data_IF_304959889253
#
_entry.id   IF_304959889253
#
_cell.length_a   1.000
_cell.length_b   1.000
_cell.length_c   1.000
_cell.angle_alpha   90.00
_cell.angle_beta   90.00
_cell.angle_gamma   90.00
#
_symmetry.space_group_name_H-M   'P 1'
#
loop_
_entity.id
_entity.type
_entity.pdbx_description
1 polymer ?
#
# COMPACT_ATOMS: atom_id res chain seq x y z
N UNK A 1 8.19 7.03 1.13
CA UNK A 1 7.36 5.70 0.99
C UNK A 1 6.02 5.56 2.21
N UNK A 2 5.46 4.88 2.60
CA UNK A 2 4.26 5.14 3.53
C UNK A 2 3.85 4.29 4.46
N UNK A 3 4.28 4.00 5.57
CA UNK A 3 4.01 2.45 6.18
C UNK A 3 2.79 3.16 7.04
N UNK A 4 2.00 2.01 7.62
CA UNK A 4 0.98 2.07 8.81
C UNK A 4 1.14 0.88 9.42
N UNK A 5 1.45 0.84 10.74
CA UNK A 5 1.15 -0.15 11.50
C UNK A 5 -0.05 -0.52 12.23
N UNK A 6 -0.97 -1.44 12.07
CA UNK A 6 -1.74 -1.69 13.51
C UNK A 6 -1.20 -3.11 14.15
N UNK A 7 -2.78 -3.33 14.68
CA UNK A 7 -2.47 -4.31 15.70
C UNK A 7 -2.73 -5.80 14.53
N UNK A 8 -2.06 -6.93 15.14
CA UNK A 8 -1.98 -7.66 13.95
C UNK A 8 -3.50 -8.67 14.10
N UNK A 9 -4.75 -8.13 15.06
CA UNK A 9 -5.96 -8.70 14.81
C UNK A 9 -6.60 -7.86 13.59
N UNK A 10 -6.43 -7.00 13.53
CA UNK A 10 -7.00 -5.62 12.18
C UNK A 10 -7.12 -6.43 11.26
N UNK A 11 -8.22 -6.40 10.16
CA UNK A 11 -8.32 -6.73 9.22
C UNK A 11 -7.33 -5.60 8.02
N UNK A 12 -6.79 -5.95 7.04
CA UNK A 12 -5.44 -4.90 5.94
C UNK A 12 -6.57 -3.72 5.45
N UNK A 13 -7.56 -3.82 5.52
CA UNK A 13 -8.81 -3.02 4.99
C UNK A 13 -8.94 -1.24 5.75
N UNK A 14 -8.63 -1.75 7.27
CA UNK A 14 -8.52 -0.69 7.92
C UNK A 14 -7.98 0.39 7.60
N UNK A 15 -6.44 0.11 7.58
CA UNK A 15 -5.59 1.32 7.60
C UNK A 15 -5.72 1.65 5.77
N UNK A 16 -6.62 1.92 4.92
CA UNK A 16 -7.02 2.19 3.77
C UNK A 16 -6.88 3.88 3.41
N UNK A 17 -7.87 4.19 4.43
CA UNK A 17 -7.94 5.78 4.17
C UNK A 17 -6.51 6.44 4.89
N UNK A 18 -5.79 6.07 5.63
CA UNK A 18 -4.55 6.43 6.33
C UNK A 18 -3.21 6.46 5.29
N UNK A 19 -3.25 5.10 4.39
CA UNK A 19 -2.20 5.30 3.75
C UNK A 19 -2.94 5.79 2.30
N UNK A 20 -3.93 6.13 1.72
CA UNK A 20 -4.61 7.08 1.15
C UNK A 20 -4.01 8.27 1.23
N UNK A 21 -4.25 8.49 2.57
CA UNK A 21 -3.97 10.36 2.83
C UNK A 21 -1.96 10.66 3.11
N UNK A 22 -1.35 9.46 3.62
CA UNK A 22 -0.55 9.56 3.89
C UNK A 22 0.95 9.34 2.49
N UNK A 23 0.31 9.01 1.44
CA UNK A 23 0.50 8.70 -0.19
C UNK A 23 0.58 10.13 -0.70
N UNK A 24 0.23 11.11 -0.46
CA UNK A 24 0.72 12.66 -0.35
C UNK A 24 2.49 12.34 -1.11
N UNK A 25 2.51 13.23 -2.36
CA UNK A 25 3.98 13.39 -3.01
C UNK A 25 4.06 14.69 -2.76
N UNK A 26 5.07 15.34 -1.89
CA UNK A 26 5.34 17.12 -1.99
C UNK A 26 6.10 17.09 -3.63
N UNK A 27 5.42 18.43 -4.29
CA UNK A 27 6.18 18.60 -5.33
C UNK A 27 7.35 19.53 -5.17
N UNK A 28 8.29 19.69 -6.08
CA UNK A 28 9.07 20.26 -6.00
C UNK A 28 9.14 21.18 -5.74
N UNK A 29 8.14 22.15 -6.59
CA UNK A 29 7.88 23.77 -6.91
C UNK A 29 6.53 23.96 -6.30
N UNK A 30 6.23 24.97 -5.90
CA UNK A 30 5.01 25.58 -4.99
C UNK A 30 3.62 25.12 -5.74
N UNK A 31 3.16 24.72 -4.66
CA UNK A 31 1.80 24.21 -5.05
C UNK A 31 1.08 23.01 -4.06
N UNK A 32 0.05 22.70 -4.11
CA UNK A 32 -0.69 21.70 -3.28
C UNK A 32 0.38 19.85 -3.84
N UNK A 33 0.34 19.26 -2.82
CA UNK A 33 0.90 18.05 -2.77
C UNK A 33 -0.22 16.84 -3.26
N UNK A 34 0.69 16.32 -4.78
CA UNK A 34 0.24 15.67 -5.86
C UNK A 34 -0.48 14.55 -4.81
N UNK A 35 -1.70 14.04 -4.94
CA UNK A 35 -2.54 13.17 -4.32
C UNK A 35 -3.36 11.93 -5.14
N UNK A 36 -3.13 12.76 -6.33
CA UNK A 36 -3.53 11.64 -7.58
C UNK A 36 -2.47 10.82 -7.76
N UNK A 37 -3.24 9.89 -7.99
CA UNK A 37 -2.47 8.51 -8.89
C UNK A 37 -3.40 7.87 -9.45
N UNK A 38 -3.00 7.16 -10.67
CA UNK A 38 -3.57 6.86 -12.19
C UNK A 38 -4.21 5.44 -11.60
N UNK A 39 -3.43 4.67 -11.13
CA UNK A 39 -3.98 3.07 -10.78
C UNK A 39 -3.79 2.80 -9.10
N UNK A 40 -4.76 1.91 -8.52
CA UNK A 40 -4.60 1.56 -7.21
C UNK A 40 -4.13 -0.11 -7.74
N UNK A 41 -2.77 -0.60 -6.98
CA UNK A 41 -2.90 -2.18 -7.64
C UNK A 41 -2.85 -2.74 -5.43
N UNK A 42 -3.92 -3.25 -5.61
CA UNK A 42 -3.89 -4.21 -3.85
C UNK A 42 -4.14 -5.50 -4.32
N UNK A 43 -3.99 -6.30 -3.43
CA UNK A 43 -4.12 -7.43 -3.34
C UNK A 43 -5.49 -7.79 -3.24
N UNK A 44 -6.15 -9.67 -2.88
CA UNK A 44 -7.48 -9.66 -3.19
C UNK A 44 -8.17 -9.72 -1.48
N UNK A 45 -7.11 -8.83 -0.95
CA UNK A 45 -7.79 -8.64 0.59
C UNK A 45 -8.80 -7.46 0.20
N UNK A 46 -7.76 -6.39 -0.33
CA UNK A 46 -8.80 -5.14 -0.51
C UNK A 46 -10.14 -5.01 -1.57
N UNK A 47 -9.84 -6.68 -2.00
CA UNK A 47 -11.32 -6.56 -3.24
C UNK A 47 -12.72 -6.21 -2.10
N UNK A 48 -13.27 -5.20 -1.91
CA UNK A 48 -15.08 -5.18 -2.05
C UNK A 48 -15.79 -3.21 -2.85
N UNK A 49 -16.54 -3.73 -3.04
CA UNK A 49 -17.32 -2.79 -3.73
C UNK A 49 -16.82 -1.45 -3.43
N UNK A 50 -17.10 -1.64 -2.30
CA UNK A 50 -16.85 -0.10 -1.11
C UNK A 50 -15.34 0.65 -1.45
N UNK A 51 -14.52 -0.72 -1.61
CA UNK A 51 -13.03 0.36 -1.82
C UNK A 51 -12.75 0.69 -3.14
N UNK A 52 -13.58 -0.01 -4.49
CA UNK A 52 -13.53 0.24 -5.42
C UNK A 52 -14.09 1.56 -6.13
N UNK A 53 -15.21 2.07 -5.24
CA UNK A 53 -16.15 3.16 -5.79
C UNK A 53 -15.20 4.51 -5.06
N UNK A 54 -14.59 3.82 -3.84
CA UNK A 54 -13.91 5.36 -3.36
C UNK A 54 -12.59 5.66 -4.37
N UNK A 55 -12.03 4.18 -4.40
CA UNK A 55 -11.07 4.67 -5.70
C UNK A 55 -11.25 5.56 -6.68
N UNK A 56 -12.96 5.21 -7.68
CA UNK A 56 -12.76 5.56 -8.39
C UNK A 56 -13.59 7.28 -8.79
N UNK A 57 -13.68 7.11 -7.12
CA UNK A 57 -14.43 9.00 -6.93
C UNK A 57 -13.57 9.32 -7.23
N UNK A 58 -11.90 8.92 -6.65
CA UNK A 58 -10.52 9.69 -6.25
C UNK A 58 -10.11 9.75 -7.60
N UNK A 59 -11.00 9.31 -8.86
CA UNK A 59 -10.43 9.43 -10.07
C UNK A 59 -8.85 7.94 -10.52
N UNK A 60 -8.86 6.93 -9.43
CA UNK A 60 -7.91 6.07 -9.62
C UNK A 60 -8.61 4.79 -10.16
N UNK A 61 -8.09 4.30 -11.26
CA UNK A 61 -8.18 2.73 -11.35
C UNK A 61 -8.01 1.97 -10.72
N UNK A 62 -9.00 1.08 -9.97
CA UNK A 62 -8.64 -0.07 -8.80
C UNK A 62 -7.84 -1.32 -9.91
N UNK A 63 -7.00 -1.88 -9.32
CA UNK A 63 -6.20 -3.07 -10.18
C UNK A 63 -6.24 -4.23 -9.28
N UNK A 64 -7.36 -4.60 -9.02
CA UNK A 64 -7.59 -5.55 -7.87
C UNK A 64 -8.06 -6.83 -7.70
N UNK A 65 -7.34 -8.10 -7.63
CA UNK A 65 -8.06 -9.21 -8.23
C UNK A 65 -9.22 -9.38 -7.32
N UNK A 66 -10.49 -10.23 -7.73
CA UNK A 66 -11.67 -10.20 -7.05
C UNK A 66 -11.48 -11.51 -6.99
N UNK A 67 -12.65 -11.57 -5.35
CA UNK A 67 -12.60 -12.82 -5.07
C UNK A 67 -13.81 -13.60 -5.18
N UNK A 68 -13.99 -14.99 -5.32
CA UNK A 68 -14.85 -15.83 -6.22
C UNK A 68 -16.31 -15.75 -5.89
N UNK A 69 -16.81 -15.29 -5.06
CA UNK A 69 -18.20 -14.73 -4.84
C UNK A 69 -18.53 -13.14 -5.38
N UNK A 70 -17.35 -12.88 -6.37
CA UNK A 70 -17.85 -11.21 -7.09
C UNK A 70 -18.48 -11.79 -8.06
N UNK A 71 -19.13 -10.94 -9.15
CA UNK A 71 -19.59 -10.95 -10.02
C UNK A 71 -18.53 -10.14 -10.92
N UNK A 72 -18.04 -10.92 -12.20
CA UNK A 72 -17.07 -10.09 -13.13
C UNK A 72 -18.10 -9.39 -13.77
N UNK A 73 -17.55 -8.15 -13.40
CA UNK A 73 -18.25 -6.63 -14.23
C UNK A 73 -17.17 -6.02 -15.21
N UNK A 74 -15.84 -6.31 -14.77
CA UNK A 74 -14.93 -5.44 -15.57
C UNK A 74 -13.59 -6.49 -15.78
N UNK A 75 -12.91 -5.72 -17.43
CA UNK A 75 -11.59 -7.13 -17.57
C UNK A 75 -10.75 -6.54 -16.56
N UNK A 76 -10.09 -7.78 -16.25
CA UNK A 76 -8.83 -7.51 -15.01
C UNK A 76 -7.51 -6.86 -15.79
N UNK A 77 -6.52 -6.07 -15.63
CA UNK A 77 -5.57 -5.75 -16.40
C UNK A 77 -4.59 -6.85 -15.43
N UNK A 78 -4.24 -7.52 -15.96
CA UNK A 78 -3.23 -8.60 -15.50
C UNK A 78 -1.56 -7.97 -15.94
N UNK A 79 -1.41 -7.14 -17.20
CA UNK A 79 -0.37 -6.88 -17.15
C UNK A 79 0.14 -5.94 -15.97
N UNK A 80 -0.41 -4.53 -15.49
CA UNK A 80 -0.31 -4.03 -14.74
C UNK A 80 -0.55 -4.43 -13.89
N UNK A 81 -1.24 -5.36 -13.16
CA UNK A 81 -1.00 -6.06 -11.39
C UNK A 81 0.12 -6.60 -11.26
N UNK A 82 0.78 -7.22 -12.56
CA UNK A 82 2.48 -7.87 -12.19
C UNK A 82 3.42 -6.38 -11.85
N UNK A 83 3.18 -5.35 -11.89
CA UNK A 83 3.89 -4.52 -10.88
C UNK A 83 4.05 -4.33 -9.87
N UNK A 84 2.70 -5.06 -9.35
CA UNK A 84 2.53 -4.83 -7.60
C UNK A 84 3.87 -6.15 -7.17
N UNK A 85 4.63 -6.80 -7.70
CA UNK A 85 5.79 -7.49 -7.76
C UNK A 85 6.69 -6.51 -6.88
N UNK A 86 6.79 -5.72 -7.62
CA UNK A 86 8.31 -4.91 -7.09
C UNK A 86 7.72 -4.35 -5.36
N UNK A 87 6.61 -4.04 -5.04
CA UNK A 87 6.21 -4.03 -3.51
C UNK A 87 6.54 -5.70 -2.79
N UNK A 88 6.59 -6.79 -3.54
CA UNK A 88 6.82 -7.76 -2.84
C UNK A 88 8.52 -7.81 -2.79
N UNK A 89 9.50 -7.32 -4.13
CA UNK A 89 11.02 -7.21 -3.27
C UNK A 89 11.23 -6.48 -2.99
N UNK A 90 10.39 -5.15 -2.73
CA UNK A 90 10.87 -4.22 -1.56
C UNK A 90 10.38 -4.86 -0.41
N UNK A 91 9.44 -5.22 0.22
CA UNK A 91 9.16 -5.84 1.41
C UNK A 91 10.39 -7.17 1.96
N UNK A 92 10.58 -7.93 0.96
CA UNK A 92 11.73 -9.26 0.93
C UNK A 92 12.96 -8.34 1.31
N UNK A 93 13.40 -6.93 0.47
CA UNK A 93 14.69 -6.30 1.35
C UNK A 93 14.08 -5.62 2.46
N UNK A 94 13.57 -5.27 2.69
CA UNK A 94 13.28 -4.66 4.04
C UNK A 94 13.07 -6.03 5.28
N UNK A 95 13.13 -6.90 4.93
CA UNK A 95 12.95 -8.12 5.63
C UNK A 95 14.59 -9.07 5.76
N UNK A 96 14.98 -8.58 5.09
CA UNK A 96 16.76 -8.62 5.11
C UNK A 96 17.22 -8.25 6.31
N UNK A 97 16.40 -6.98 6.99
CA UNK A 97 16.72 -6.57 8.81
C UNK A 97 16.25 -7.88 9.42
N UNK A 98 16.42 -8.19 10.25
CA UNK A 98 16.36 -9.37 11.19
C UNK A 98 15.17 -8.50 11.98
N UNK A 99 15.51 -7.70 12.92
CA UNK A 99 14.29 -6.66 13.16
C UNK A 99 13.72 -6.30 13.06
N UNK A 100 13.31 -5.96 11.55
CA UNK A 100 11.90 -5.75 10.98
C UNK A 100 11.69 -7.22 10.28
N UNK A 101 12.09 -8.53 10.05
CA UNK A 101 11.23 -9.53 9.90
C UNK A 101 10.69 -10.22 11.31
N UNK A 102 11.48 -9.91 12.37
CA UNK A 102 10.98 -11.00 13.13
C UNK A 102 10.08 -9.84 13.96
N UNK A 103 9.91 -8.69 13.70
CA UNK A 103 9.59 -8.10 15.11
C UNK A 103 9.25 -7.62 16.60
N UNK A 104 10.54 -7.58 16.77
CA UNK A 104 11.16 -7.70 18.36
C UNK A 104 10.41 -6.33 18.93
N UNK A 105 10.10 -4.87 18.68
CA UNK A 105 9.97 -4.44 18.60
C UNK A 105 8.27 -3.83 19.92
N UNK A 106 8.28 -3.70 20.80
CA UNK A 106 7.26 -3.55 21.36
C UNK A 106 6.10 -2.84 21.05
N UNK A 107 6.58 -1.68 21.11
CA UNK A 107 6.34 -0.40 20.63
C UNK A 107 6.02 -0.16 19.16
N UNK A 108 4.89 0.28 18.26
CA UNK A 108 4.83 0.20 16.87
C UNK A 108 5.53 1.51 16.47
N UNK A 109 5.72 2.85 16.97
CA UNK A 109 6.21 3.98 17.06
C UNK A 109 8.03 3.48 16.43
N UNK A 110 8.58 2.83 17.19
CA UNK A 110 10.21 2.25 17.06
C UNK A 110 9.97 1.69 15.91
N UNK A 111 9.28 0.28 15.97
CA UNK A 111 9.00 -0.04 14.75
C UNK A 111 8.70 0.12 13.39
N UNK A 112 7.98 1.45 13.23
CA UNK A 112 7.57 2.42 11.72
C UNK A 112 8.91 3.29 11.70
N UNK A 113 9.69 3.48 12.88
CA UNK A 113 11.24 4.02 12.71
C UNK A 113 12.31 3.25 12.15
N UNK A 114 12.18 2.18 12.76
CA UNK A 114 13.01 1.22 12.45
C UNK A 114 12.67 1.08 10.43
N UNK A 115 11.65 1.01 10.57
CA UNK A 115 10.97 0.58 8.74
C UNK A 115 11.45 1.81 7.90
N UNK A 116 11.55 3.15 8.41
CA UNK A 116 12.05 4.21 7.72
C UNK A 116 13.22 4.02 7.83
N UNK A 117 14.26 4.20 8.60
CA UNK A 117 15.64 4.12 8.30
C UNK A 117 16.00 2.83 7.43
N UNK A 118 15.20 1.76 7.41
CA UNK A 118 15.75 0.87 6.79
C UNK A 118 15.37 1.17 4.87
N UNK A 119 14.08 1.69 4.97
CA UNK A 119 14.05 2.23 3.79
C UNK A 119 14.77 3.49 3.38
N UNK A 120 14.94 4.31 3.97
CA UNK A 120 16.16 5.15 3.82
C UNK A 120 17.45 4.55 2.72
N UNK A 121 17.80 4.02 4.02
CA UNK A 121 19.23 2.72 3.64
C UNK A 121 19.35 2.38 1.94
N UNK A 122 17.94 1.91 1.74
CA UNK A 122 17.89 1.22 0.61
C UNK A 122 17.49 1.85 -1.10
N UNK A 123 17.44 3.12 -0.48
CA UNK A 123 17.52 4.16 -1.85
C UNK A 123 18.25 5.12 -1.64
N UNK A 124 19.65 4.51 -0.78
CA UNK A 124 21.05 5.58 -0.74
C UNK A 124 22.11 4.24 -1.90
#
# INVERSE_FOLDING_TARGET
MVFTVTSGERHDTVPFDDLLQGGKVKRRSRGRPKSRFRYFLGDRAYSSQFIREKLRKKGATPIIPRKSNEKKRERFNRGLYRERNQVERLINRLKQNRRIATRYEKYGINYLAMLTIASIVLWL
#
